data_IF_174145739277
#
_entry.id   IF_174145739277
#
_cell.length_a   1.000
_cell.length_b   1.000
_cell.length_c   1.000
_cell.angle_alpha   90.00
_cell.angle_beta   90.00
_cell.angle_gamma   90.00
#
_symmetry.space_group_name_H-M   'P 1'
#
loop_
_entity.id
_entity.type
_entity.pdbx_description
1 polymer ?
#
# COMPACT_ATOMS: atom_id res chain seq x y z
N UNK A 1 -45.56 -47.61 24.59
CA UNK A 1 -44.52 -47.58 24.49
C UNK A 1 -43.59 -46.03 23.87
N UNK A 2 -43.04 -44.88 24.48
CA UNK A 2 -41.66 -44.41 23.84
C UNK A 2 -42.11 -43.39 22.56
N UNK A 3 -42.23 -41.87 23.13
CA UNK A 3 -41.99 -41.09 21.93
C UNK A 3 -40.22 -41.21 21.42
N UNK A 4 -39.95 -40.70 20.43
CA UNK A 4 -38.15 -40.21 19.89
C UNK A 4 -38.74 -40.30 18.53
N UNK A 5 -39.05 -39.18 17.43
CA UNK A 5 -38.16 -37.91 17.47
C UNK A 5 -36.59 -37.92 16.53
N UNK A 6 -36.80 -37.61 15.14
CA UNK A 6 -35.98 -37.79 14.20
C UNK A 6 -36.34 -36.74 13.60
N UNK A 7 -35.95 -35.56 13.82
CA UNK A 7 -35.61 -34.16 13.55
C UNK A 7 -34.41 -33.74 13.34
N UNK A 8 -33.91 -33.96 12.27
CA UNK A 8 -32.74 -33.96 12.63
C UNK A 8 -31.34 -34.21 11.30
N UNK A 9 -31.77 -33.75 10.20
CA UNK A 9 -30.07 -33.85 9.37
C UNK A 9 -30.23 -32.39 8.24
N UNK A 10 -30.56 -31.25 8.54
CA UNK A 10 -29.91 -30.19 7.60
C UNK A 10 -28.39 -29.53 8.43
N UNK A 11 -27.48 -29.68 8.19
CA UNK A 11 -26.26 -29.23 8.66
C UNK A 11 -24.94 -29.69 7.77
N UNK A 12 -25.32 -29.78 6.58
CA UNK A 12 -23.84 -30.05 5.97
C UNK A 12 -23.99 -29.28 4.78
N UNK A 13 -23.57 -27.62 4.85
CA UNK A 13 -23.40 -26.67 3.93
C UNK A 13 -22.98 -25.32 4.77
N UNK A 14 -21.83 -25.18 5.07
CA UNK A 14 -20.94 -24.66 4.08
C UNK A 14 -19.91 -24.38 5.22
N UNK A 15 -18.60 -25.42 4.52
CA UNK A 15 -17.38 -25.17 5.08
C UNK A 15 -16.38 -24.48 3.71
N UNK A 16 -16.81 -24.47 2.60
CA UNK A 16 -16.02 -24.01 2.14
C UNK A 16 -15.33 -22.08 2.25
N UNK A 17 -13.79 -22.14 2.81
CA UNK A 17 -13.53 -21.05 2.40
C UNK A 17 -13.64 -19.37 2.68
N UNK A 18 -13.60 -18.95 3.70
CA UNK A 18 -13.22 -17.61 4.19
C UNK A 18 -11.91 -17.57 3.92
N UNK A 19 -11.23 -18.06 2.67
CA UNK A 19 -9.83 -17.32 2.01
C UNK A 19 -10.34 -16.18 1.95
N UNK A 20 -9.89 -14.99 2.67
CA UNK A 20 -9.66 -13.75 2.82
C UNK A 20 -9.01 -13.85 1.05
N UNK A 21 -9.73 -13.14 0.23
CA UNK A 21 -9.06 -12.52 -0.88
C UNK A 21 -8.07 -11.23 -0.23
N UNK A 22 -7.04 -11.36 -0.07
CA UNK A 22 -6.01 -10.58 -0.24
C UNK A 22 -5.57 -10.28 -1.81
N UNK A 23 -5.51 -9.21 -1.95
CA UNK A 23 -4.77 -9.01 -3.15
C UNK A 23 -3.60 -9.50 -3.65
N UNK A 24 -2.96 -10.16 -4.55
CA UNK A 24 -1.55 -10.99 -4.67
C UNK A 24 -0.44 -9.82 -4.27
N UNK A 25 0.26 -9.77 -3.84
CA UNK A 25 1.58 -8.56 -3.70
C UNK A 25 2.65 -8.56 -4.99
N UNK A 26 2.51 -7.81 -5.96
CA UNK A 26 3.21 -7.84 -6.76
C UNK A 26 4.25 -6.66 -7.16
N UNK A 27 4.39 -6.20 -6.11
CA UNK A 27 5.83 -4.75 -6.21
C UNK A 27 5.79 -4.72 -4.73
N UNK A 28 6.86 -3.46 -4.65
CA UNK A 28 7.26 -2.74 -3.05
C UNK A 28 6.64 -1.20 -3.71
N UNK A 29 6.43 -0.64 -2.20
CA UNK A 29 6.11 0.78 -2.59
C UNK A 29 7.62 1.27 -1.45
N UNK A 30 7.56 2.40 -1.68
CA UNK A 30 8.47 3.26 -0.78
C UNK A 30 7.98 4.64 -0.83
N UNK A 31 8.02 5.57 -0.11
CA UNK A 31 7.95 7.14 0.09
C UNK A 31 9.31 7.44 0.82
N UNK A 32 9.72 8.96 -0.08
CA UNK A 32 10.53 9.94 0.52
C UNK A 32 9.56 11.50 0.20
N UNK A 33 10.77 12.18 0.66
CA UNK A 33 10.57 13.73 0.06
C UNK A 33 11.19 13.99 -0.82
N UNK A 34 10.76 14.80 -1.94
CA UNK A 34 11.46 15.37 -2.77
C UNK A 34 11.82 17.00 -2.54
N UNK A 35 13.14 17.74 -3.14
CA UNK A 35 13.56 18.68 -2.62
C UNK A 35 12.86 20.27 -2.36
N UNK A 36 11.50 19.69 -2.64
CA UNK A 36 10.90 20.57 -1.92
C UNK A 36 9.87 20.18 -0.82
N UNK A 37 9.98 19.33 -0.35
CA UNK A 37 9.50 18.97 0.87
C UNK A 37 7.86 18.11 0.30
N UNK A 38 7.85 17.75 -0.40
CA UNK A 38 6.12 16.98 -0.74
C UNK A 38 6.95 15.72 -1.00
N UNK A 39 6.08 15.07 -0.56
CA UNK A 39 5.78 13.34 -0.62
C UNK A 39 5.29 12.82 -1.80
N UNK A 40 6.26 12.27 -1.94
CA UNK A 40 6.45 11.14 -2.93
C UNK A 40 6.60 9.51 -3.09
N UNK A 41 5.43 8.89 -3.68
CA UNK A 41 5.45 7.30 -3.64
C UNK A 41 6.21 7.20 -4.87
N UNK A 42 7.06 5.94 -3.92
CA UNK A 42 7.82 5.12 -4.89
C UNK A 42 7.99 3.83 -5.40
N UNK A 43 7.04 3.14 -6.16
CA UNK A 43 6.91 2.30 -7.05
C UNK A 43 7.83 1.37 -7.72
N UNK A 44 7.89 -0.01 -7.29
CA UNK A 44 8.88 -0.65 -8.25
C UNK A 44 7.63 -1.78 -8.03
N UNK A 45 7.20 -2.30 -9.59
CA UNK A 45 6.06 -3.83 -9.95
C UNK A 45 6.83 -4.68 -10.42
N UNK A 46 7.39 -5.86 -9.84
CA UNK A 46 8.17 -7.25 -9.86
C UNK A 46 7.54 -8.26 -10.85
N UNK A 47 5.91 -8.02 -10.59
CA UNK A 47 4.70 -8.70 -11.04
C UNK A 47 3.90 -7.43 -11.55
N UNK A 48 2.95 -7.60 -12.96
CA UNK A 48 1.76 -7.19 -13.56
C UNK A 48 2.08 -6.25 -13.95
N UNK A 49 1.70 -5.27 -14.42
CA UNK A 49 1.74 -3.98 -15.08
C UNK A 49 1.67 -3.07 -13.86
N UNK A 50 2.30 -1.68 -14.20
CA UNK A 50 2.56 -0.91 -12.98
C UNK A 50 1.03 -0.69 -12.32
N UNK A 51 1.26 0.83 -11.33
CA UNK A 51 -0.41 1.10 -10.15
C UNK A 51 -1.28 2.12 -11.34
N UNK A 52 -2.33 1.83 -11.51
CA UNK A 52 -3.59 2.67 -12.04
C UNK A 52 -4.16 2.91 -10.85
N UNK A 53 -4.79 3.06 -9.87
CA UNK A 53 -5.02 3.40 -8.60
C UNK A 53 -3.64 3.78 -7.62
N UNK A 54 -3.28 5.06 -7.19
CA UNK A 54 -2.94 5.03 -5.61
C UNK A 54 -3.88 5.82 -4.91
N UNK A 55 -3.82 5.36 -3.78
CA UNK A 55 -4.51 5.79 -2.21
C UNK A 55 -3.69 6.45 -1.23
N UNK A 56 -3.43 7.37 -0.96
CA UNK A 56 -3.10 7.52 0.59
C UNK A 56 -4.04 7.33 1.45
N UNK A 57 -4.02 6.60 2.29
CA UNK A 57 -5.06 6.40 3.38
C UNK A 57 -4.45 7.39 4.84
N UNK A 58 -5.71 7.82 5.97
CA UNK A 58 -4.81 7.86 7.27
C UNK A 58 -4.34 6.39 7.74
N UNK A 59 -3.34 6.13 8.35
CA UNK A 59 -3.11 4.85 9.16
C UNK A 59 -3.76 4.81 10.57
N UNK A 60 -3.62 3.73 10.93
CA UNK A 60 -3.99 3.73 12.41
C UNK A 60 -3.08 2.97 12.98
N UNK A 61 -2.45 3.39 14.51
CA UNK A 61 -1.98 2.64 15.09
C UNK A 61 -1.83 0.76 15.39
N UNK A 62 -0.84 0.11 15.29
CA UNK A 62 -0.89 -1.27 15.08
C UNK A 62 -1.66 -2.19 13.86
N UNK A 63 -2.00 -1.33 12.43
CA UNK A 63 -1.96 -1.45 11.60
C UNK A 63 -3.53 -1.25 10.73
N UNK A 64 -3.74 -1.04 9.89
CA UNK A 64 -5.25 -0.95 8.83
C UNK A 64 -5.51 0.50 8.49
N UNK A 65 -6.43 0.97 7.95
CA UNK A 65 -6.53 2.48 7.63
C UNK A 65 -7.69 3.19 7.79
N UNK A 66 -7.85 4.17 7.96
CA UNK A 66 -9.31 5.17 8.08
C UNK A 66 -9.31 6.24 7.09
N UNK A 67 -10.32 6.17 6.15
CA UNK A 67 -10.84 7.43 5.06
C UNK A 67 -9.40 7.59 4.35
N UNK A 68 -9.61 7.97 3.05
CA UNK A 68 -8.50 8.26 1.87
C UNK A 68 -8.69 9.89 2.56
N UNK A 69 -6.80 9.93 1.34
CA UNK A 69 -6.75 11.46 1.77
C UNK A 69 -6.77 11.91 0.80
N UNK A 70 -5.84 10.83 -0.17
CA UNK A 70 -6.01 11.11 -1.59
C UNK A 70 -5.84 9.65 -2.60
N UNK A 71 -6.65 10.21 -3.35
CA UNK A 71 -6.82 9.31 -4.39
C UNK A 71 -6.55 9.54 -6.00
N UNK A 72 -5.85 9.09 -6.55
CA UNK A 72 -5.14 9.12 -7.74
C UNK A 72 -5.61 8.06 -8.48
N UNK A 73 -6.27 7.95 -9.82
CA UNK A 73 -6.62 7.24 -10.87
C UNK A 73 -5.56 7.91 -12.24
N UNK A 74 -5.21 6.81 -12.91
CA UNK A 74 -4.34 7.07 -14.34
C UNK A 74 -5.44 7.34 -14.87
N UNK A 75 -5.10 8.17 -16.01
CA UNK A 75 -5.74 8.51 -17.24
C UNK A 75 -5.53 7.62 -18.20
N UNK A 76 -6.85 6.85 -18.78
CA UNK A 76 -6.75 5.87 -19.56
C UNK A 76 -6.36 5.56 -20.83
N UNK A 77 -5.30 6.77 -21.66
CA UNK A 77 -4.52 6.37 -22.40
C UNK A 77 -3.16 6.52 -22.29
N UNK A 78 -2.90 6.36 -20.43
CA UNK A 78 -1.41 6.23 -20.36
C UNK A 78 -1.11 5.01 -20.04
N UNK A 79 0.09 4.56 -20.31
CA UNK A 79 0.26 2.96 -19.58
C UNK A 79 1.10 3.12 -18.44
N UNK A 80 0.20 2.11 -17.55
CA UNK A 80 1.32 2.20 -16.37
C UNK A 80 2.75 1.90 -16.75
N UNK A 81 3.81 2.27 -15.93
CA UNK A 81 4.92 1.69 -15.22
C UNK A 81 5.67 0.98 -14.56
N UNK A 82 6.30 -0.03 -14.81
CA UNK A 82 6.40 -0.97 -13.67
C UNK A 82 7.57 -0.23 -12.72
N UNK A 83 8.34 0.70 -13.05
CA UNK A 83 8.84 1.74 -12.10
C UNK A 83 8.58 2.81 -12.26
N UNK A 84 7.88 3.64 -11.13
CA UNK A 84 7.18 5.06 -11.27
C UNK A 84 7.39 5.78 -9.74
N UNK A 85 7.65 7.37 -10.19
CA UNK A 85 7.41 7.99 -8.83
C UNK A 85 6.36 9.20 -9.05
N UNK A 86 5.34 9.58 -8.10
CA UNK A 86 4.50 10.06 -8.27
C UNK A 86 4.04 11.00 -6.92
N UNK A 87 4.39 12.36 -7.14
CA UNK A 87 4.40 12.92 -6.14
C UNK A 87 3.10 12.94 -5.64
N UNK A 88 2.27 13.11 -4.35
CA UNK A 88 0.91 12.54 -4.13
C UNK A 88 -0.26 13.65 -4.37
N UNK A 89 0.45 14.79 -3.99
CA UNK A 89 -0.59 16.26 -3.65
C UNK A 89 -0.51 17.00 -4.95
N UNK A 90 0.17 17.00 -5.83
CA UNK A 90 0.18 17.62 -7.11
C UNK A 90 0.99 16.43 -8.14
N UNK A 91 0.54 15.35 -8.09
CA UNK A 91 1.14 14.12 -9.48
C UNK A 91 0.95 14.96 -10.82
N UNK A 92 1.97 14.51 -11.35
CA UNK A 92 2.34 15.40 -12.35
C UNK A 92 0.82 14.60 -13.81
N UNK A 93 1.22 14.76 -14.85
CA UNK A 93 0.29 14.71 -15.94
C UNK A 93 -0.10 13.31 -16.18
N UNK A 94 -1.17 12.87 -16.39
CA UNK A 94 -1.39 11.44 -16.30
C UNK A 94 -1.91 10.73 -15.08
N UNK A 95 -1.87 11.79 -14.11
CA UNK A 95 -2.84 11.61 -12.74
C UNK A 95 -4.62 11.88 -13.00
N UNK A 96 -5.14 11.81 -12.55
CA UNK A 96 -6.37 11.98 -12.21
C UNK A 96 -6.48 12.29 -10.63
N UNK A 97 -6.65 13.08 -9.82
CA UNK A 97 -7.29 13.72 -8.35
C UNK A 97 -8.47 13.38 -8.31
N UNK A 98 -9.31 12.41 -7.37
CA UNK A 98 -10.55 12.28 -7.38
C UNK A 98 -11.50 12.73 -5.75
N UNK A 99 -10.42 13.28 -5.19
CA UNK A 99 -10.12 14.00 -3.68
C UNK A 99 -10.30 15.57 -3.84
N UNK A 100 -11.13 16.30 -2.77
CA UNK A 100 -10.77 17.20 -2.86
C UNK A 100 -9.09 17.68 -2.22
N UNK A 101 -8.54 19.01 -2.45
CA UNK A 101 -7.00 19.13 -1.92
C UNK A 101 -6.99 18.65 -0.65
N UNK A 102 -6.03 18.17 -0.04
CA UNK A 102 -5.60 18.19 1.50
C UNK A 102 -4.31 18.46 1.55
N UNK A 103 -4.11 18.70 2.81
CA UNK A 103 -3.03 18.82 3.64
C UNK A 103 -2.74 17.59 4.47
N UNK A 104 -1.24 17.32 4.51
CA UNK A 104 -0.44 16.09 5.33
C UNK A 104 -0.37 17.31 6.64
N UNK A 105 -0.69 16.55 7.48
CA UNK A 105 -0.15 16.38 9.15
C UNK A 105 1.06 15.68 8.91
N UNK A 106 2.32 16.04 9.68
CA UNK A 106 3.29 15.55 9.48
C UNK A 106 3.44 14.46 10.84
N UNK A 107 2.30 14.22 12.01
CA UNK A 107 2.41 13.23 12.91
C UNK A 107 1.13 12.41 12.84
N UNK A 108 0.47 12.94 11.73
CA UNK A 108 -0.48 11.57 11.12
C UNK A 108 0.22 10.83 10.56
N UNK A 109 -0.28 9.21 11.41
CA UNK A 109 -0.02 8.47 10.62
C UNK A 109 -1.03 7.93 9.35
N UNK A 110 -0.23 7.78 7.86
CA UNK A 110 -0.32 7.66 6.71
C UNK A 110 0.27 5.94 6.05
N UNK A 111 -0.68 5.27 5.73
CA UNK A 111 -0.31 4.29 4.51
C UNK A 111 -1.04 4.34 3.11
N UNK A 112 0.07 3.77 2.31
CA UNK A 112 0.18 4.47 0.83
C UNK A 112 -0.21 2.86 0.17
N UNK A 113 -1.02 2.55 -0.88
CA UNK A 113 -1.41 1.53 -1.50
C UNK A 113 -1.72 1.48 -2.86
N UNK A 114 -1.15 0.94 -3.89
CA UNK A 114 -1.24 1.25 -5.18
C UNK A 114 -2.07 0.01 -5.74
N UNK A 115 -2.28 -0.05 -6.79
CA UNK A 115 -3.38 -1.05 -7.80
C UNK A 115 -3.18 -1.16 -8.76
N UNK A 116 -3.13 -2.42 -9.33
CA UNK A 116 -2.29 -2.17 -11.02
C UNK A 116 -3.79 -2.85 -11.93
N UNK A 117 -3.92 -2.60 -12.76
CA UNK A 117 -5.25 -2.69 -13.71
C UNK A 117 -6.24 -4.64 -13.51
N UNK A 118 -4.93 -5.64 -12.88
CA UNK A 118 -5.08 -7.23 -12.85
C UNK A 118 -5.59 -7.43 -11.35
N UNK A 119 -5.73 -6.27 -10.61
CA UNK A 119 -5.88 -6.32 -9.20
C UNK A 119 -4.78 -6.93 -8.14
N UNK A 120 -3.80 -6.60 -8.59
CA UNK A 120 -2.66 -7.01 -8.18
C UNK A 120 -1.95 -5.58 -6.86
N UNK A 121 -1.53 -5.89 -5.69
CA UNK A 121 -0.79 -4.34 -5.44
C UNK A 121 0.27 -4.46 -4.88
N UNK A 122 0.81 -3.71 -4.42
CA UNK A 122 2.13 -3.47 -3.62
C UNK A 122 2.59 -3.38 -2.49
N UNK A 123 3.01 -4.14 -1.62
CA UNK A 123 3.44 -4.03 -0.48
C UNK A 123 2.94 -3.13 0.21
N UNK A 124 2.01 -2.55 1.32
CA UNK A 124 1.93 -1.63 2.33
C UNK A 124 2.99 -1.05 3.67
N UNK A 125 2.67 -0.03 4.31
CA UNK A 125 3.01 0.03 5.64
C UNK A 125 2.74 1.50 6.13
N UNK A 126 2.88 1.62 7.33
CA UNK A 126 2.38 2.63 8.11
C UNK A 126 3.73 3.74 8.40
N UNK A 127 3.86 5.74 8.35
CA UNK A 127 4.09 5.95 7.93
C UNK A 127 3.93 7.29 8.55
N UNK A 128 4.69 8.19 9.25
CA UNK A 128 4.39 9.82 9.49
C UNK A 128 5.46 10.14 8.51
N UNK A 129 5.19 11.81 7.94
CA UNK A 129 6.13 12.52 7.33
C UNK A 129 7.08 12.98 8.17
N UNK A 130 6.94 12.93 9.23
CA UNK A 130 8.19 13.63 10.33
C UNK A 130 9.24 12.59 9.52
N UNK A 131 8.99 11.29 9.78
CA UNK A 131 10.12 10.50 9.60
C UNK A 131 10.96 10.37 8.65
N UNK A 132 10.56 10.80 7.78
CA UNK A 132 11.29 11.78 6.10
C UNK A 132 11.88 12.69 6.15
N UNK A 133 11.49 13.83 7.06
CA UNK A 133 12.07 14.78 7.34
C UNK A 133 13.63 14.19 8.64
N UNK A 134 13.29 13.87 9.19
CA UNK A 134 13.91 13.90 10.50
C UNK A 134 15.17 12.83 10.06
N UNK A 135 15.48 12.11 9.09
CA UNK A 135 16.12 11.00 8.37
C UNK A 135 17.02 10.67 6.86
N UNK A 136 15.66 10.95 6.22
CA UNK A 136 15.74 11.36 4.94
C UNK A 136 16.14 12.40 4.42
N UNK A 137 17.42 11.98 3.30
CA UNK A 137 18.24 13.07 2.50
C UNK A 137 16.99 12.96 1.21
N UNK A 138 17.10 13.89 0.57
CA UNK A 138 16.12 14.07 -0.95
C UNK A 138 15.77 13.03 -1.58
N UNK A 139 16.96 12.05 -1.98
CA UNK A 139 16.52 11.23 -2.20
C UNK A 139 16.80 9.63 -1.81
N UNK A 140 16.31 9.82 -0.36
CA UNK A 140 16.57 8.88 0.43
C UNK A 140 14.78 7.98 0.22
N UNK A 141 14.60 6.59 0.46
CA UNK A 141 13.60 6.06 0.30
C UNK A 141 13.43 5.24 1.05
N UNK A 142 11.97 5.53 2.23
CA UNK A 142 11.59 4.55 3.08
C UNK A 142 11.08 3.73 2.53
N UNK A 143 11.31 2.29 3.50
CA UNK A 143 10.53 1.25 3.68
C UNK A 143 10.26 1.20 4.79
N UNK A 144 9.39 0.06 5.25
CA UNK A 144 9.47 -0.64 6.28
C UNK A 144 8.55 -2.10 6.42
N UNK A 145 9.31 -3.03 6.65
CA UNK A 145 8.50 -4.93 6.56
C UNK A 145 8.35 -4.71 8.30
N UNK A 146 7.39 -5.42 8.37
CA UNK A 146 6.92 -6.02 9.95
C UNK A 146 7.82 -7.02 10.08
N UNK A 147 8.48 -6.81 11.18
CA UNK A 147 9.61 -7.99 11.99
C UNK A 147 8.99 -8.45 13.58
N UNK A 148 8.86 -10.25 13.21
CA UNK A 148 8.08 -10.84 14.65
C UNK A 148 6.91 -11.09 14.40
N UNK A 149 6.62 -11.89 15.62
CA UNK A 149 5.38 -12.17 15.12
C UNK A 149 3.99 -12.17 15.70
N UNK A 150 3.29 -11.97 16.81
CA UNK A 150 1.74 -10.88 17.37
C UNK A 150 2.54 -10.20 17.60
N UNK A 151 3.22 -10.31 18.64
CA UNK A 151 4.06 -8.62 19.24
C UNK A 151 4.90 -8.04 18.37
N UNK A 152 4.90 -8.23 16.96
CA UNK A 152 5.97 -7.41 15.86
C UNK A 152 6.15 -6.13 16.04
N UNK A 153 6.46 -5.85 14.93
CA UNK A 153 6.60 -4.07 14.56
C UNK A 153 7.44 -3.71 12.75
N UNK A 154 6.77 -2.66 12.81
CA UNK A 154 7.78 -2.26 11.65
C UNK A 154 8.95 -1.79 11.77
N UNK A 155 9.77 -2.54 11.24
CA UNK A 155 11.19 -2.01 10.98
C UNK A 155 11.85 -0.90 9.78
N UNK A 156 11.76 0.30 10.04
CA UNK A 156 12.49 1.01 9.12
C UNK A 156 13.84 1.13 8.36
N UNK A 157 13.47 1.25 7.17
CA UNK A 157 15.06 1.15 5.83
C UNK A 157 14.92 2.08 5.12
N UNK A 158 15.67 2.37 5.06
CA UNK A 158 16.34 3.93 4.42
C UNK A 158 16.98 3.41 3.47
N UNK A 159 16.49 3.53 1.81
CA UNK A 159 17.23 2.96 0.69
C UNK A 159 17.42 4.13 -0.72
N UNK A 160 18.81 3.76 -0.83
CA UNK A 160 18.63 4.37 -2.40
C UNK A 160 17.76 3.68 -3.48
N UNK A 161 17.88 4.55 -4.53
CA UNK A 161 16.97 3.99 -5.88
C UNK A 161 17.01 2.51 -6.03
N UNK A 162 18.39 2.17 -6.16
CA UNK A 162 19.14 1.07 -6.80
C UNK A 162 18.69 0.02 -5.58
N UNK A 163 18.74 0.40 -4.26
CA UNK A 163 18.71 -0.61 -2.76
C UNK A 163 16.93 -0.95 -2.94
N UNK A 164 16.21 0.39 -3.40
CA UNK A 164 14.98 0.15 -3.24
C UNK A 164 14.36 -0.99 -4.64
N UNK A 165 14.75 -0.94 -5.64
CA UNK A 165 14.91 -1.69 -6.96
C UNK A 165 15.45 -3.15 -6.83
N UNK A 166 15.90 -3.43 -5.84
CA UNK A 166 16.57 -4.69 -5.44
C UNK A 166 15.70 -5.31 -4.35
N UNK A 167 15.31 -4.69 -3.82
CA UNK A 167 13.98 -4.83 -2.51
C UNK A 167 12.98 -5.42 -3.18
N UNK A 168 12.05 -4.06 -4.41
CA UNK A 168 11.19 -4.74 -4.53
C UNK A 168 10.93 -6.44 -5.42
N UNK A 169 12.81 -6.65 -5.81
CA UNK A 169 12.46 -8.24 -6.64
C UNK A 169 12.47 -9.21 -5.41
N UNK A 170 12.51 -8.75 -4.61
CA UNK A 170 12.49 -9.89 -3.40
C UNK A 170 10.73 -9.80 -2.67
N UNK A 171 10.42 -9.23 -2.65
CA UNK A 171 8.75 -8.78 -1.79
C UNK A 171 7.59 -10.06 -3.24
N UNK A 172 8.17 -10.17 -4.27
CA UNK A 172 7.15 -10.85 -5.61
C UNK A 172 7.89 -12.37 -4.92
N UNK A 173 8.89 -12.93 -4.29
CA UNK A 173 9.66 -13.89 -3.90
C UNK A 173 8.95 -15.16 -3.14
#
# INVERSE_FOLDING_TARGET
MRRTGLLGLICALVLAGLTACSAPIEGAVGVRLDPDGRLVGVFDWCRGKGAVVITLYRGVDGGGVRGKVIRLEREQDRRARETEEVVLLDPADGWRTKLAPATLDDEQMYDLRAWNEDGGAVEDFPFRVSELRDRAGPNTILTKRWEGDTDGGYVATYRTHEDFARHARTVCD
#
